data_IF_115175530384
#
_entry.id   IF_115175530384
#
_cell.length_a   1.000
_cell.length_b   1.000
_cell.length_c   1.000
_cell.angle_alpha   90.00
_cell.angle_beta   90.00
_cell.angle_gamma   90.00
#
_symmetry.space_group_name_H-M   'P 1'
#
loop_
_entity.id
_entity.type
_entity.pdbx_description
1 polymer ?
#
# COMPACT_ATOMS: atom_id res chain seq x y z
N UNK A 1 0.65 -25.34 16.56
CA UNK A 1 2.21 -25.51 15.58
C UNK A 1 2.47 -23.74 16.55
N UNK A 2 3.92 -23.76 17.41
CA UNK A 2 4.16 -22.42 17.87
C UNK A 2 4.35 -21.39 16.74
N UNK A 3 3.77 -20.71 16.63
CA UNK A 3 4.29 -19.53 15.59
C UNK A 3 5.14 -18.82 16.03
N UNK A 4 6.51 -19.22 16.94
CA UNK A 4 7.27 -18.51 17.65
C UNK A 4 8.84 -18.68 16.87
N UNK A 5 9.09 -19.62 15.72
CA UNK A 5 10.55 -19.93 15.29
C UNK A 5 10.26 -19.54 13.72
N UNK A 6 9.31 -18.38 13.17
CA UNK A 6 9.43 -18.02 12.13
C UNK A 6 9.75 -16.62 12.17
N UNK A 7 10.07 -16.07 10.94
CA UNK A 7 9.92 -14.29 10.79
C UNK A 7 9.10 -13.86 11.07
N UNK A 8 8.83 -12.47 11.59
CA UNK A 8 8.12 -11.78 11.74
C UNK A 8 7.84 -11.19 10.34
N UNK A 9 6.82 -10.78 9.73
CA UNK A 9 6.54 -10.35 8.45
C UNK A 9 5.35 -9.63 8.60
N UNK A 10 5.44 -8.21 7.87
CA UNK A 10 4.45 -7.30 7.50
C UNK A 10 4.42 -6.49 5.88
N UNK A 11 3.22 -6.09 6.16
CA UNK A 11 3.31 -5.33 4.31
C UNK A 11 4.25 -4.42 4.17
N UNK A 12 4.50 -4.50 3.00
CA UNK A 12 5.94 -3.88 2.48
C UNK A 12 7.28 -4.60 2.92
N UNK A 13 7.26 -5.49 3.27
CA UNK A 13 8.10 -6.43 3.26
C UNK A 13 8.40 -7.67 2.25
N UNK A 14 9.28 -7.68 1.41
CA UNK A 14 10.04 -8.50 0.98
C UNK A 14 10.16 -10.32 1.16
N UNK A 15 10.05 -11.08 0.40
CA UNK A 15 10.39 -12.72 0.75
C UNK A 15 11.00 -12.99 -0.50
N UNK A 16 12.34 -13.13 -0.21
CA UNK A 16 13.09 -14.12 -1.24
C UNK A 16 12.89 -15.37 -0.68
N UNK A 17 12.32 -16.39 -1.51
CA UNK A 17 12.46 -18.07 -1.71
C UNK A 17 13.94 -18.45 -1.95
N UNK A 18 13.73 -19.56 -1.68
CA UNK A 18 15.09 -20.70 -2.05
C UNK A 18 15.43 -20.71 -3.70
N UNK A 19 14.42 -20.56 -4.54
CA UNK A 19 14.73 -20.58 -5.38
C UNK A 19 15.33 -18.93 -6.25
N UNK A 20 15.18 -18.39 -4.84
CA UNK A 20 15.61 -17.09 -5.46
C UNK A 20 13.92 -15.67 -6.17
N UNK A 21 13.02 -16.48 -6.07
CA UNK A 21 11.87 -15.96 -6.89
C UNK A 21 11.75 -14.73 -5.61
N UNK A 22 11.09 -13.65 -5.59
CA UNK A 22 10.97 -12.82 -4.99
C UNK A 22 9.51 -12.15 -5.12
N UNK A 23 8.59 -12.09 -3.46
CA UNK A 23 7.44 -11.86 -3.03
C UNK A 23 7.15 -10.43 -2.41
N UNK A 24 6.33 -9.64 -2.56
CA UNK A 24 5.92 -8.57 -1.85
C UNK A 24 4.33 -9.64 -0.77
N UNK A 25 5.14 -8.80 0.56
CA UNK A 25 3.87 -9.49 1.48
C UNK A 25 2.83 -8.59 1.59
N UNK A 26 1.63 -9.31 1.31
CA UNK A 26 0.50 -9.32 1.32
C UNK A 26 -0.67 -9.08 2.31
N UNK A 27 -0.12 -9.50 3.68
CA UNK A 27 -0.77 -9.69 5.03
C UNK A 27 0.61 -8.95 6.31
N UNK A 28 -0.59 -8.53 7.31
CA UNK A 28 0.14 -9.08 8.55
C UNK A 28 0.19 -10.49 9.23
N UNK A 29 -0.88 -11.57 8.58
CA UNK A 29 -0.99 -12.59 9.12
C UNK A 29 -0.52 -14.12 8.14
N UNK A 30 -0.03 -14.93 9.07
CA UNK A 30 0.82 -16.01 8.11
C UNK A 30 0.47 -17.28 8.67
N UNK A 31 -0.68 -18.00 9.12
CA UNK A 31 -1.21 -19.11 9.55
C UNK A 31 -0.90 -20.16 8.70
N UNK A 32 -0.56 -20.40 7.03
CA UNK A 32 -0.06 -21.30 6.55
C UNK A 32 1.18 -21.55 6.02
N UNK A 33 1.74 -20.34 6.03
CA UNK A 33 2.81 -19.78 5.44
C UNK A 33 2.85 -18.19 5.12
N UNK A 34 4.22 -17.62 4.08
CA UNK A 34 4.07 -16.66 4.09
C UNK A 34 3.38 -15.86 2.89
N UNK A 35 2.21 -15.04 3.13
CA UNK A 35 0.93 -14.19 2.27
C UNK A 35 1.35 -13.33 1.73
N UNK A 36 1.75 -13.92 0.02
CA UNK A 36 2.73 -12.91 -0.33
C UNK A 36 1.81 -12.52 -2.08
N UNK A 37 2.47 -11.57 -2.61
CA UNK A 37 2.53 -11.48 -4.43
C UNK A 37 3.71 -11.44 -5.39
N UNK A 38 3.86 -12.69 -6.15
CA UNK A 38 4.95 -12.88 -6.78
C UNK A 38 5.70 -11.38 -7.27
N UNK A 39 6.85 -11.12 -7.82
CA UNK A 39 6.81 -9.66 -8.39
C UNK A 39 8.25 -9.90 -8.95
N UNK A 40 9.43 -10.89 -8.84
CA UNK A 40 10.65 -10.94 -9.29
C UNK A 40 10.52 -12.93 -9.39
N UNK A 41 10.86 -12.81 -10.10
CA UNK A 41 11.29 -14.53 -10.77
C UNK A 41 12.89 -14.37 -11.36
N UNK A 42 14.04 -14.99 -11.50
CA UNK A 42 15.37 -15.20 -11.90
C UNK A 42 14.98 -15.34 -12.86
N UNK A 43 15.81 -14.82 -14.33
CA UNK A 43 15.62 -14.87 -15.83
C UNK A 43 16.94 -13.98 -15.99
N UNK A 44 17.74 -14.81 -16.81
CA UNK A 44 18.82 -14.22 -17.56
C UNK A 44 18.68 -13.70 -18.70
N UNK A 45 17.24 -13.06 -19.07
CA UNK A 45 16.81 -12.48 -19.96
C UNK A 45 16.29 -11.32 -19.29
N UNK A 46 15.75 -11.11 -17.65
CA UNK A 46 15.18 -9.88 -17.35
C UNK A 46 15.71 -8.86 -16.92
N UNK A 47 14.74 -7.66 -17.30
CA UNK A 47 15.02 -6.40 -17.07
C UNK A 47 15.41 -5.81 -16.00
N UNK A 48 15.94 -6.47 -14.98
CA UNK A 48 16.14 -5.92 -13.32
C UNK A 48 17.13 -6.71 -13.19
N UNK A 49 17.65 -6.07 -12.50
CA UNK A 49 19.07 -6.46 -12.19
C UNK A 49 19.44 -5.92 -10.94
N UNK A 50 19.89 -6.90 -9.58
CA UNK A 50 20.92 -6.37 -8.47
C UNK A 50 22.30 -6.75 -8.89
N UNK A 51 23.40 -6.54 -9.75
CA UNK A 51 24.32 -6.29 -10.28
C UNK A 51 25.19 -7.83 -10.22
N UNK A 52 24.17 -8.50 -9.25
CA UNK A 52 24.39 -10.42 -9.55
C UNK A 52 23.75 -11.53 -10.72
N UNK A 53 22.49 -11.00 -10.92
CA UNK A 53 21.71 -11.93 -11.28
C UNK A 53 20.45 -11.19 -12.23
N UNK A 54 20.07 -11.37 -12.96
CA UNK A 54 18.80 -11.04 -14.10
C UNK A 54 17.58 -11.27 -13.40
N UNK A 55 16.72 -10.49 -13.21
CA UNK A 55 15.08 -11.15 -13.01
C UNK A 55 14.33 -10.03 -13.49
N UNK A 56 13.12 -11.06 -14.03
CA UNK A 56 11.72 -10.79 -15.31
C UNK A 56 10.85 -10.19 -13.92
N UNK A 57 10.34 -8.64 -13.81
CA UNK A 57 9.03 -8.30 -13.18
C UNK A 57 7.95 -8.78 -13.44
N UNK A 58 7.37 -9.16 -12.86
CA UNK A 58 5.63 -9.14 -12.89
C UNK A 58 5.04 -8.42 -12.39
N UNK A 59 3.68 -7.98 -13.48
CA UNK A 59 2.99 -7.18 -12.61
C UNK A 59 1.42 -8.67 -12.32
N UNK A 60 0.34 -7.84 -11.41
CA UNK A 60 -0.08 -8.92 -10.60
C UNK A 60 -1.03 -9.81 -11.52
N UNK A 61 -1.84 -9.82 -13.01
CA UNK A 61 -2.17 -10.95 -13.40
C UNK A 61 -1.45 -12.05 -13.83
N UNK A 62 -0.01 -11.59 -13.85
CA UNK A 62 1.16 -12.36 -15.00
C UNK A 62 1.52 -13.29 -13.71
N UNK A 63 1.60 -12.27 -12.55
CA UNK A 63 2.31 -13.33 -11.19
C UNK A 63 1.21 -14.54 -11.24
N UNK A 64 -0.07 -14.29 -10.87
CA UNK A 64 -0.74 -15.71 -11.23
C UNK A 64 -1.09 -16.94 -11.64
N UNK A 65 -1.06 -15.91 -13.44
CA UNK A 65 -0.69 -16.68 -14.50
C UNK A 65 0.86 -17.66 -14.87
N UNK A 66 1.76 -17.01 -14.25
CA UNK A 66 2.91 -18.04 -13.95
C UNK A 66 3.36 -18.67 -12.85
N UNK A 67 2.17 -18.23 -11.80
CA UNK A 67 2.56 -19.75 -10.82
C UNK A 67 1.23 -20.52 -10.66
N UNK A 68 0.37 -20.13 -11.28
CA UNK A 68 -0.72 -21.45 -11.68
C UNK A 68 0.61 -22.71 -12.76
N UNK A 69 1.39 -22.01 -13.59
CA UNK A 69 2.12 -22.87 -13.71
C UNK A 69 3.08 -24.11 -12.98
N UNK A 70 3.75 -23.18 -12.67
CA UNK A 70 5.02 -23.35 -11.69
C UNK A 70 5.42 -23.87 -10.14
N UNK A 71 4.15 -23.12 -9.57
CA UNK A 71 3.82 -23.68 -7.93
C UNK A 71 2.34 -23.75 -7.88
N UNK A 72 1.55 -24.00 -8.75
CA UNK A 72 -0.33 -24.04 -8.38
C UNK A 72 -0.50 -24.47 -7.03
N UNK A 73 -0.05 -25.34 -5.96
CA UNK A 73 -0.14 -25.60 -4.72
C UNK A 73 0.35 -24.33 -3.97
N UNK A 74 1.15 -23.46 -4.34
CA UNK A 74 0.98 -22.05 -3.15
C UNK A 74 -0.29 -20.89 -3.90
N UNK A 75 -0.76 -21.06 -4.92
CA UNK A 75 -2.07 -20.38 -5.06
C UNK A 75 -3.41 -20.72 -4.81
N UNK A 76 -3.98 -19.67 -4.05
CA UNK A 76 -5.04 -19.31 -3.01
C UNK A 76 -5.67 -18.10 -3.34
N UNK A 77 -6.10 -17.64 -2.54
CA UNK A 77 -6.98 -15.97 -2.43
C UNK A 77 -5.23 -14.80 -2.94
N UNK A 78 -4.57 -15.20 -2.11
CA UNK A 78 -2.93 -14.72 -2.98
C UNK A 78 -2.15 -15.82 -2.62
N UNK A 79 -0.62 -15.57 -3.11
CA UNK A 79 0.11 -16.81 -2.99
C UNK A 79 0.70 -17.31 -1.37
N UNK A 80 0.65 -18.59 -1.16
CA UNK A 80 0.93 -18.87 0.00
C UNK A 80 2.76 -19.69 0.15
N UNK A 81 3.44 -18.71 0.28
CA UNK A 81 4.55 -19.49 0.29
C UNK A 81 4.80 -20.00 1.25
N UNK A 82 5.41 -21.68 1.62
CA UNK A 82 5.74 -21.79 2.52
C UNK A 82 6.78 -21.54 3.25
N UNK A 83 6.67 -22.18 4.36
CA UNK A 83 7.87 -21.32 5.51
C UNK A 83 8.99 -22.14 5.49
N UNK A 84 9.49 -23.38 5.09
CA UNK A 84 10.76 -24.07 4.75
C UNK A 84 11.40 -23.54 3.29
N UNK A 85 10.58 -22.77 2.32
CA UNK A 85 10.99 -22.40 0.69
C UNK A 85 11.07 -20.65 1.21
N UNK A 86 11.21 -20.21 2.47
CA UNK A 86 11.81 -18.49 2.41
C UNK A 86 13.21 -18.63 3.40
N UNK A 87 13.36 -18.14 2.12
CA UNK A 87 15.35 -17.88 2.53
C UNK A 87 15.56 -16.65 3.01
N UNK A 88 15.08 -15.53 2.95
CA UNK A 88 15.53 -14.45 3.49
C UNK A 88 13.85 -13.50 3.56
N UNK A 89 14.01 -12.37 4.35
CA UNK A 89 13.06 -11.72 4.92
C UNK A 89 14.19 -10.21 4.22
N UNK A 90 13.17 -9.74 3.66
CA UNK A 90 13.55 -8.32 3.16
C UNK A 90 12.88 -7.07 4.05
N UNK A 91 13.62 -6.12 4.74
CA UNK A 91 12.83 -5.29 5.35
C UNK A 91 13.47 -4.06 5.12
N UNK A 92 12.21 -3.30 4.84
CA UNK A 92 12.36 -1.99 4.16
C UNK A 92 13.32 -0.88 5.29
N UNK A 93 13.09 -0.85 6.66
CA UNK A 93 14.21 -0.31 7.39
C UNK A 93 15.63 -0.34 7.62
N UNK A 94 16.45 -1.47 7.35
CA UNK A 94 16.95 -2.41 6.74
C UNK A 94 17.81 -1.86 5.87
N UNK A 95 16.63 -1.83 4.42
CA UNK A 95 17.34 -1.61 3.19
C UNK A 95 17.71 -0.19 3.38
N UNK A 96 16.62 1.37 3.26
CA UNK A 96 17.10 2.21 3.71
C UNK A 96 18.11 2.51 4.69
N UNK A 97 18.30 1.99 5.17
CA UNK A 97 19.37 2.56 6.48
C UNK A 97 21.12 2.33 5.45
N UNK A 98 21.09 1.43 4.60
CA UNK A 98 21.97 0.86 3.91
C UNK A 98 22.09 1.90 2.58
N UNK A 99 20.96 2.35 2.26
CA UNK A 99 21.22 2.77 0.69
C UNK A 99 20.83 4.86 0.85
N UNK A 100 20.11 5.40 1.58
CA UNK A 100 19.49 6.52 1.72
C UNK A 100 20.74 7.55 1.46
N UNK A 101 21.66 7.69 1.73
CA UNK A 101 22.94 8.67 1.32
C UNK A 101 23.52 7.87 -0.16
N UNK A 102 23.53 7.24 -0.54
CA UNK A 102 24.09 6.61 -1.84
C UNK A 102 23.31 6.57 -2.71
N UNK A 103 21.56 7.06 -2.67
CA UNK A 103 20.67 7.37 -3.80
C UNK A 103 20.22 8.85 -3.70
N UNK A 104 20.48 10.06 -4.18
CA UNK A 104 20.33 11.38 -4.04
C UNK A 104 18.71 11.29 -4.06
N UNK A 105 17.94 10.48 -4.31
CA UNK A 105 16.37 10.70 -5.17
C UNK A 105 15.71 10.14 -3.63
N UNK A 106 16.42 8.85 -2.67
CA UNK A 106 15.88 8.52 -1.47
C UNK A 106 16.83 9.36 0.24
N UNK A 107 17.80 10.06 -0.65
CA UNK A 107 18.62 11.02 0.05
C UNK A 107 17.65 11.88 0.93
N UNK A 108 17.32 13.16 -0.09
CA UNK A 108 16.22 13.96 0.55
C UNK A 108 15.38 14.03 0.90
N UNK A 109 14.60 13.04 0.77
CA UNK A 109 13.05 12.47 1.45
C UNK A 109 13.54 12.10 3.26
N UNK A 110 14.40 11.56 2.72
CA UNK A 110 14.61 11.02 4.26
C UNK A 110 15.79 12.17 4.96
N UNK A 111 16.23 12.59 4.77
CA UNK A 111 16.94 13.84 5.25
C UNK A 111 15.78 15.11 5.45
N UNK A 112 14.54 15.40 4.90
CA UNK A 112 13.64 16.51 5.06
C UNK A 112 12.90 15.40 6.07
N UNK A 113 12.83 14.48 6.66
CA UNK A 113 11.79 13.85 8.04
C UNK A 113 13.33 13.49 8.94
N UNK A 114 14.30 13.26 8.73
CA UNK A 114 14.93 13.24 10.09
C UNK A 114 15.34 14.74 10.52
N UNK A 115 15.35 15.40 10.05
CA UNK A 115 15.42 16.90 10.04
C UNK A 115 14.25 17.48 10.93
N UNK A 116 13.11 16.87 11.05
CA UNK A 116 11.87 17.34 11.26
C UNK A 116 11.30 16.18 12.48
N UNK A 117 12.45 15.59 13.06
CA UNK A 117 12.80 14.42 14.17
C UNK A 117 11.65 13.31 13.63
N UNK A 118 11.82 12.32 12.62
CA UNK A 118 11.31 11.79 12.43
C UNK A 118 12.42 10.62 12.73
N UNK A 119 12.42 9.63 13.52
CA UNK A 119 13.07 8.36 13.70
C UNK A 119 13.34 7.90 12.42
N UNK A 120 14.85 7.66 12.42
CA UNK A 120 15.58 6.49 11.44
C UNK A 120 15.06 5.02 11.32
N UNK A 121 14.82 4.50 12.26
CA UNK A 121 14.37 3.22 12.22
C UNK A 121 12.56 3.17 12.60
N UNK A 122 11.94 4.56 12.61
CA UNK A 122 10.35 4.08 11.77
C UNK A 122 10.49 4.41 10.05
N UNK A 123 11.53 4.92 9.56
CA UNK A 123 11.63 4.78 8.08
C UNK A 123 12.19 3.70 6.82
N UNK A 124 11.35 3.05 6.08
CA UNK A 124 12.01 2.16 4.76
C UNK A 124 11.73 3.05 3.69
N UNK A 125 12.45 1.87 3.13
CA UNK A 125 11.32 1.51 1.58
C UNK A 125 11.60 0.51 0.90
N UNK A 126 10.32 0.39 0.16
CA UNK A 126 9.96 -0.93 -0.33
C UNK A 126 10.23 -0.48 -1.93
N UNK A 127 9.02 -1.29 -2.53
CA UNK A 127 9.06 -1.54 -3.79
C UNK A 127 10.47 -2.10 -4.34
N UNK A 128 10.55 -1.49 -5.90
CA UNK A 128 12.09 -2.12 -6.79
C UNK A 128 13.13 -1.77 -5.28
N UNK A 129 13.15 -0.84 -4.81
CA UNK A 129 14.77 -0.50 -4.30
C UNK A 129 14.73 -1.50 -2.99
N UNK A 130 14.09 -2.18 -2.43
CA UNK A 130 14.05 -3.33 -1.33
C UNK A 130 14.59 -4.20 -1.44
N UNK A 131 14.88 -4.69 -2.71
CA UNK A 131 15.26 -5.97 -3.18
C UNK A 131 16.85 -5.50 -4.19
N UNK A 132 17.14 -4.67 -4.75
CA UNK A 132 18.04 -3.70 -5.32
C UNK A 132 17.95 -3.89 -6.66
N UNK A 133 16.50 -3.81 -7.06
CA UNK A 133 16.29 -3.84 -8.43
C UNK A 133 15.35 -2.81 -9.22
N UNK A 134 15.72 -1.49 -8.51
CA UNK A 134 15.56 -0.20 -9.12
C UNK A 134 16.37 0.34 -10.31
N UNK A 135 15.53 1.01 -11.02
CA UNK A 135 16.32 1.40 -12.21
C UNK A 135 16.24 3.36 -12.20
N UNK A 136 16.53 4.01 -13.07
CA UNK A 136 16.90 5.30 -13.66
C UNK A 136 14.83 5.99 -13.36
N UNK A 137 14.37 5.16 -14.03
CA UNK A 137 12.47 5.42 -13.93
C UNK A 137 11.89 4.67 -13.11
N UNK A 138 12.67 4.18 -11.91
CA UNK A 138 11.81 3.39 -10.34
C UNK A 138 11.62 4.97 -10.04
N UNK A 139 10.16 4.32 -9.25
CA UNK A 139 9.31 5.41 -8.23
C UNK A 139 10.14 4.81 -6.98
N UNK A 140 10.52 5.72 -6.01
CA UNK A 140 10.31 5.50 -4.49
C UNK A 140 8.97 5.27 -3.91
N UNK A 141 9.02 4.03 -3.28
CA UNK A 141 8.03 3.77 -2.36
C UNK A 141 8.66 3.71 -1.13
N UNK A 142 8.70 5.35 -0.45
CA UNK A 142 9.14 5.45 1.27
C UNK A 142 7.89 4.67 2.22
N UNK A 143 8.41 3.91 3.16
CA UNK A 143 7.49 3.68 4.16
C UNK A 143 7.48 4.04 5.54
N UNK A 144 6.57 4.21 6.61
CA UNK A 144 7.03 5.18 7.58
C UNK A 144 6.12 4.18 8.62
N UNK A 145 6.35 3.74 9.55
CA UNK A 145 6.12 2.93 10.65
C UNK A 145 4.86 3.60 11.61
N UNK A 146 3.58 3.17 11.93
CA UNK A 146 2.19 3.30 12.77
C UNK A 146 2.57 5.12 12.84
N UNK A 147 1.91 5.41 14.10
CA UNK A 147 2.31 6.93 14.24
C UNK A 147 3.11 7.97 13.73
N UNK A 148 4.02 7.75 13.47
CA UNK A 148 5.02 8.81 12.49
C UNK A 148 4.89 8.86 11.39
N UNK A 149 4.27 7.77 11.07
CA UNK A 149 3.88 8.03 9.27
C UNK A 149 2.96 9.38 9.29
N UNK A 150 1.86 9.94 10.07
CA UNK A 150 0.82 11.12 10.16
C UNK A 150 1.67 12.21 10.37
N UNK A 151 2.87 12.09 11.11
CA UNK A 151 3.84 13.36 11.02
C UNK A 151 4.58 13.56 9.80
N UNK A 152 4.57 12.19 9.41
CA UNK A 152 5.66 12.60 8.24
C UNK A 152 4.52 12.75 6.52
N UNK A 153 3.83 12.22 6.82
CA UNK A 153 2.78 12.69 5.85
C UNK A 153 2.75 14.27 5.96
N UNK A 154 2.48 14.90 7.05
CA UNK A 154 2.57 16.46 7.19
C UNK A 154 3.41 16.95 7.14
N UNK A 155 4.86 16.54 7.53
CA UNK A 155 5.98 17.33 7.14
C UNK A 155 6.17 17.37 5.58
N UNK A 156 5.44 15.99 4.72
CA UNK A 156 6.22 16.17 3.26
C UNK A 156 5.05 17.22 2.36
N UNK A 157 4.18 17.46 3.77
CA UNK A 157 3.01 18.60 2.67
C UNK A 157 3.16 19.71 3.05
N UNK A 158 3.68 19.80 3.83
CA UNK A 158 4.93 21.55 4.52
C UNK A 158 5.53 21.27 3.46
N UNK A 159 6.22 20.19 3.43
CA UNK A 159 7.66 20.44 2.12
C UNK A 159 7.43 21.12 0.68
N UNK A 160 6.36 20.71 0.30
CA UNK A 160 6.43 20.93 -0.93
C UNK A 160 5.37 22.55 -1.10
N UNK A 161 5.39 23.30 -0.45
CA UNK A 161 4.95 24.50 -0.13
C UNK A 161 6.46 25.45 0.42
N UNK A 162 7.45 24.83 0.61
CA UNK A 162 8.44 25.71 1.34
C UNK A 162 9.40 25.64 0.06
N UNK A 163 9.83 27.05 -0.45
CA UNK A 163 10.54 27.34 -1.36
C UNK A 163 12.20 27.14 -1.66
N UNK A 164 12.35 26.27 -0.50
CA UNK A 164 13.97 25.29 0.05
C UNK A 164 14.20 24.43 0.28
N UNK A 165 13.36 23.65 -0.09
CA UNK A 165 12.46 22.01 -0.19
C UNK A 165 12.97 21.65 -1.60
N UNK A 166 13.62 20.64 -1.87
CA UNK A 166 13.56 19.75 -3.34
C UNK A 166 12.33 18.88 -3.62
N UNK A 167 11.55 18.72 -2.25
CA UNK A 167 10.48 18.09 -2.46
C UNK A 167 9.30 19.23 -3.28
N UNK A 168 9.14 18.46 -4.67
CA UNK A 168 7.40 19.28 -5.18
C UNK A 168 6.21 18.63 -5.10
N UNK A 169 5.48 19.69 -6.11
CA UNK A 169 4.05 19.05 -5.85
C UNK A 169 3.93 18.52 -7.04
N UNK A 170 2.81 17.18 -7.27
CA UNK A 170 2.96 16.64 -8.60
C UNK A 170 2.39 17.63 -9.88
N UNK A 171 2.95 17.38 -10.96
CA UNK A 171 2.39 18.51 -12.04
C UNK A 171 0.80 17.34 -13.11
N UNK A 172 0.39 18.37 -13.45
CA UNK A 172 -1.06 17.90 -14.75
C UNK A 172 -0.54 16.49 -15.17
N UNK A 173 0.36 15.92 -15.84
CA UNK A 173 0.74 14.98 -16.28
C UNK A 173 0.84 13.56 -15.49
N UNK A 174 1.58 13.75 -14.32
CA UNK A 174 1.97 13.08 -13.31
C UNK A 174 0.36 12.55 -12.53
N UNK A 175 -0.90 13.30 -12.43
CA UNK A 175 -1.27 13.51 -12.01
C UNK A 175 -2.83 12.61 -12.77
N UNK A 176 -2.78 12.79 -14.38
CA UNK A 176 -3.24 12.00 -15.15
C UNK A 176 -2.80 10.28 -15.31
N UNK A 177 -1.14 10.33 -15.25
CA UNK A 177 -0.82 9.36 -15.40
C UNK A 177 -1.09 7.77 -13.96
N UNK A 178 -1.09 9.24 -13.02
CA UNK A 178 -2.05 8.31 -11.86
C UNK A 178 -3.05 7.90 -11.88
N UNK A 179 -4.16 8.50 -12.31
CA UNK A 179 -5.47 8.64 -12.90
C UNK A 179 -5.56 6.98 -13.84
N UNK A 180 -5.06 7.32 -14.69
CA UNK A 180 -5.12 6.32 -15.63
C UNK A 180 -4.69 4.60 -15.67
N UNK A 181 -3.81 4.74 -14.57
CA UNK A 181 -3.12 3.27 -14.06
C UNK A 181 -3.98 2.89 -12.80
N UNK A 182 -4.79 3.89 -12.15
CA UNK A 182 -5.84 3.21 -11.46
C UNK A 182 -7.11 3.03 -11.99
N UNK A 183 -7.26 3.41 -12.81
CA UNK A 183 -8.83 3.86 -13.35
C UNK A 183 -10.29 3.29 -12.64
N UNK A 184 -9.76 4.25 -11.73
CA UNK A 184 -11.22 4.32 -10.70
C UNK A 184 -12.81 4.96 -11.69
N UNK A 185 -13.55 4.40 -10.59
CA UNK A 185 -15.00 4.72 -10.90
C UNK A 185 -15.32 6.39 -10.91
N UNK A 186 -14.60 7.07 -10.28
CA UNK A 186 -14.88 8.29 -9.94
C UNK A 186 -13.94 9.30 -10.79
N UNK A 187 -14.81 10.31 -11.69
CA UNK A 187 -14.03 11.31 -12.08
C UNK A 187 -12.65 11.99 -12.55
N UNK A 188 -11.88 12.53 -13.00
CA UNK A 188 -10.54 12.74 -13.20
C UNK A 188 -10.33 13.66 -11.47
N UNK A 189 -11.63 14.81 -11.87
CA UNK A 189 -11.43 15.97 -10.96
C UNK A 189 -11.49 15.43 -9.45
N UNK A 190 -12.80 14.50 -9.64
CA UNK A 190 -12.90 14.05 -8.29
C UNK A 190 -11.88 13.03 -7.72
N UNK A 191 -11.39 12.33 -8.52
CA UNK A 191 -9.91 11.71 -8.07
C UNK A 191 -8.98 12.52 -7.47
N UNK A 192 -8.54 13.88 -8.51
CA UNK A 192 -7.28 14.48 -8.04
C UNK A 192 -7.70 15.35 -6.76
N UNK A 193 -9.12 15.63 -6.77
CA UNK A 193 -9.49 16.59 -5.32
C UNK A 193 -9.10 15.66 -4.33
N UNK A 194 -9.62 14.18 -4.18
CA UNK A 194 -9.27 13.64 -2.81
C UNK A 194 -7.50 12.98 -3.01
N UNK A 195 -6.85 12.84 -4.36
CA UNK A 195 -5.71 12.30 -3.89
C UNK A 195 -5.05 13.75 -3.39
N UNK A 196 -5.23 14.78 -3.84
CA UNK A 196 -4.00 15.83 -3.35
C UNK A 196 -4.14 15.67 -1.97
N UNK A 197 -5.66 16.00 -1.43
CA UNK A 197 -6.18 15.92 0.39
C UNK A 197 -4.99 14.74 1.37
N UNK A 198 -4.70 13.86 0.40
CA UNK A 198 -3.86 12.51 0.66
C UNK A 198 -2.62 12.91 1.67
N UNK A 199 -1.72 13.97 0.54
CA UNK A 199 -0.71 14.47 1.25
C UNK A 199 0.70 13.38 1.35
N UNK A 200 0.45 12.02 0.70
CA UNK A 200 1.16 11.12 0.94
C UNK A 200 2.50 11.06 -0.21
N UNK A 201 2.18 11.79 -1.18
CA UNK A 201 2.68 11.74 -2.33
C UNK A 201 3.61 12.99 -2.88
N UNK A 202 4.72 12.91 -3.76
CA UNK A 202 5.30 14.07 -4.04
C UNK A 202 6.86 13.88 -5.18
N UNK A 203 7.05 14.41 -5.76
CA UNK A 203 8.30 14.40 -6.50
C UNK A 203 9.79 15.36 -6.13
N UNK A 204 10.81 14.46 -6.28
CA UNK A 204 12.79 14.94 -6.11
C UNK A 204 12.88 14.93 -7.47
N UNK A 205 13.17 15.61 -7.71
CA UNK A 205 13.82 16.01 -9.12
C UNK A 205 12.16 15.53 -10.39
N UNK A 206 12.83 14.55 -10.79
CA UNK A 206 11.82 13.86 -11.75
C UNK A 206 11.27 12.62 -11.60
N UNK A 207 11.33 12.55 -10.08
CA UNK A 207 11.26 10.94 -9.61
C UNK A 207 10.07 11.01 -8.51
N UNK A 208 9.47 10.55 -8.70
CA UNK A 208 7.91 10.34 -8.20
C UNK A 208 7.73 9.40 -7.17
N UNK A 209 7.62 9.81 -5.61
CA UNK A 209 7.44 9.14 -4.55
C UNK A 209 6.29 8.57 -4.00
N UNK A 210 5.98 8.25 -3.28
CA UNK A 210 4.53 7.22 -2.43
C UNK A 210 5.03 7.55 -0.86
N UNK A 211 4.73 7.95 0.25
CA UNK A 211 4.82 7.46 1.44
C UNK A 211 3.62 6.58 1.64
N UNK A 212 4.00 5.36 2.13
CA UNK A 212 3.47 4.25 2.33
C UNK A 212 3.27 4.31 4.23
N UNK A 213 1.82 3.85 4.54
CA UNK A 213 2.30 3.62 5.52
C UNK A 213 2.09 2.12 6.07
N UNK A 214 2.51 1.63 7.27
CA UNK A 214 2.52 0.28 7.52
C UNK A 214 2.21 0.33 9.33
N UNK A 215 1.54 -0.64 9.63
CA UNK A 215 1.50 -0.88 11.17
C UNK A 215 2.85 -0.70 12.21
N UNK A 216 3.10 -0.51 13.07
CA UNK A 216 3.96 -1.05 14.34
C UNK A 216 3.04 -2.45 14.79
N UNK A 217 4.36 -3.01 15.48
CA UNK A 217 3.66 -4.66 15.62
C UNK A 217 2.86 -4.81 16.66
N UNK A 218 2.63 -3.53 18.04
CA UNK A 218 2.17 -3.76 18.72
C UNK A 218 0.33 -3.16 18.32
N UNK A 219 0.26 -2.84 16.88
CA UNK A 219 -1.42 -2.13 16.17
C UNK A 219 -1.08 -3.52 15.07
N UNK A 220 -0.43 -4.53 15.30
CA UNK A 220 -1.23 -6.08 14.72
C UNK A 220 -1.65 -6.46 15.31
N UNK A 221 -3.23 -6.38 15.47
CA UNK A 221 -4.34 -7.19 16.04
C UNK A 221 -4.36 -8.58 15.48
N UNK A 222 -5.64 -9.30 15.79
CA UNK A 222 -6.13 -10.44 15.07
C UNK A 222 -6.52 -10.15 13.47
N UNK A 223 -6.19 -11.18 12.42
CA UNK A 223 -6.30 -11.24 11.11
C UNK A 223 -7.79 -10.66 11.24
N UNK A 224 -8.14 -9.94 9.67
CA UNK A 224 -9.71 -9.47 9.21
C UNK A 224 -9.99 -10.91 8.87
N UNK A 225 -10.75 -11.53 9.18
CA UNK A 225 -11.25 -12.75 8.50
C UNK A 225 -11.73 -12.83 7.12
N UNK A 226 -11.98 -13.20 6.52
CA UNK A 226 -12.70 -13.37 5.00
C UNK A 226 -14.45 -13.67 5.46
N UNK A 227 -15.39 -12.68 5.32
CA UNK A 227 -16.71 -13.17 5.15
C UNK A 227 -17.66 -13.56 4.34
N UNK A 228 -18.93 -14.07 4.76
CA UNK A 228 -19.64 -14.13 3.64
C UNK A 228 -20.45 -13.29 2.79
N UNK A 229 -20.36 -13.56 1.70
CA UNK A 229 -20.75 -12.06 0.68
C UNK A 229 -22.05 -12.16 0.65
N UNK A 230 -22.60 -11.23 0.82
CA UNK A 230 -24.49 -11.03 0.81
C UNK A 230 -25.39 -10.62 -0.55
N UNK A 231 -24.27 -9.42 -0.91
CA UNK A 231 -24.68 -8.31 -2.23
C UNK A 231 -24.01 -7.25 -2.41
N UNK A 232 -24.23 -6.30 -3.27
CA UNK A 232 -23.69 -5.06 -3.48
C UNK A 232 -24.47 -4.28 -3.05
N UNK A 233 -24.09 -3.25 -2.08
CA UNK A 233 -24.90 -2.21 -1.68
C UNK A 233 -24.02 -0.65 -1.86
N UNK A 234 -25.08 0.14 -2.08
CA UNK A 234 -24.82 1.26 -1.42
C UNK A 234 -25.09 2.12 0.18
N UNK A 235 -24.27 3.11 0.79
CA UNK A 235 -24.32 3.55 1.82
C UNK A 235 -23.98 4.36 1.85
N UNK A 236 -24.63 5.70 2.68
CA UNK A 236 -23.87 6.89 3.55
C UNK A 236 -24.01 7.15 4.76
N UNK A 237 -22.42 7.44 5.31
CA UNK A 237 -22.66 6.99 6.83
C UNK A 237 -21.50 7.98 7.03
N UNK A 238 -21.25 8.61 8.03
CA UNK A 238 -20.55 9.07 9.10
C UNK A 238 -19.00 8.76 9.32
N UNK A 239 -17.84 8.75 9.01
CA UNK A 239 -16.53 7.81 9.41
C UNK A 239 -16.72 8.46 10.74
N UNK A 240 -16.42 7.74 11.69
CA UNK A 240 -16.37 7.74 13.26
C UNK A 240 -14.67 7.58 13.71
N UNK A 241 -14.24 6.96 12.52
CA UNK A 241 -12.73 6.66 13.22
C UNK A 241 -12.27 6.42 11.50
N UNK A 242 -10.99 6.64 11.08
CA UNK A 242 -10.16 6.85 10.40
C UNK A 242 -8.40 6.59 10.46
N UNK A 243 -7.95 5.78 11.56
CA UNK A 243 -6.85 5.45 11.86
C UNK A 243 -6.15 4.91 11.24
N UNK A 244 -7.02 3.51 10.36
CA UNK A 244 -6.31 2.96 9.44
C UNK A 244 -6.58 3.19 8.02
N UNK A 245 -7.18 4.46 7.44
CA UNK A 245 -7.32 4.20 6.62
C UNK A 245 -6.21 4.58 5.55
N UNK A 246 -5.44 4.27 5.56
CA UNK A 246 -3.67 4.42 4.68
C UNK A 246 -3.07 2.88 4.84
N UNK A 247 -3.89 2.35 5.34
CA UNK A 247 -3.48 0.42 5.38
C UNK A 247 -4.09 -0.56 4.79
N UNK A 248 -3.53 -1.39 4.72
CA UNK A 248 -4.03 -2.19 3.62
C UNK A 248 -4.40 -3.62 3.91
N UNK A 249 -6.36 -3.75 4.49
CA UNK A 249 -6.99 -2.87 3.61
C UNK A 249 -7.48 -1.62 4.21
N UNK A 250 -7.34 -0.60 3.64
CA UNK A 250 -7.89 0.51 4.40
C UNK A 250 -9.11 0.65 5.39
N UNK A 251 -9.21 0.99 6.50
CA UNK A 251 -10.61 0.96 7.42
C UNK A 251 -10.84 1.97 7.66
N UNK A 252 -12.31 2.20 7.47
CA UNK A 252 -12.95 3.31 7.79
C UNK A 252 -14.52 2.94 9.03
N UNK A 253 -14.17 2.86 10.12
CA UNK A 253 -15.57 2.71 11.08
C UNK A 253 -16.45 3.82 10.76
N UNK A 254 -17.68 3.53 10.54
CA UNK A 254 -18.80 4.36 10.23
C UNK A 254 -19.96 4.36 11.40
N UNK A 255 -20.70 5.69 11.09
CA UNK A 255 -22.17 4.95 11.52
C UNK A 255 -22.96 5.05 10.72
N UNK A 256 -23.86 3.91 10.51
CA UNK A 256 -24.68 3.36 10.27
C UNK A 256 -25.50 2.33 10.87
N UNK A 257 -26.75 2.32 10.99
CA UNK A 257 -27.53 1.13 11.29
C UNK A 257 -26.92 -0.52 11.19
N UNK A 258 -26.63 -0.63 9.80
CA UNK A 258 -26.45 -1.94 10.01
C UNK A 258 -24.90 -2.64 9.91
N UNK A 259 -23.89 -1.50 8.88
CA UNK A 259 -22.39 -1.77 8.27
C UNK A 259 -21.77 -1.31 9.70
N UNK A 260 -20.88 -2.15 10.39
CA UNK A 260 -20.12 -1.23 11.14
C UNK A 260 -18.68 -0.60 10.39
N UNK A 261 -18.04 -1.27 10.00
CA UNK A 261 -16.82 -0.15 8.84
C UNK A 261 -16.78 -0.71 7.58
N UNK A 262 -16.03 -0.28 6.64
CA UNK A 262 -15.77 -0.04 5.03
C UNK A 262 -14.53 -0.34 5.02
N UNK A 263 -14.16 -1.51 4.73
CA UNK A 263 -12.74 -1.90 4.46
C UNK A 263 -12.41 -1.45 2.73
N UNK A 264 -11.26 -1.37 2.46
CA UNK A 264 -10.69 -0.81 0.72
C UNK A 264 -9.61 -1.68 0.53
N UNK A 265 -9.55 -2.63 -0.14
CA UNK A 265 -8.73 -3.49 -0.83
C UNK A 265 -7.65 -2.25 -1.53
N UNK A 266 -8.64 -1.52 -2.55
CA UNK A 266 -7.90 -0.57 -3.42
C UNK A 266 -7.01 0.67 -2.93
N UNK A 267 -5.42 0.80 -3.21
CA UNK A 267 -4.84 1.98 -3.06
C UNK A 267 -5.67 3.29 -3.54
N UNK A 268 -6.76 3.02 -4.27
CA UNK A 268 -7.03 4.08 -5.16
C UNK A 268 -8.21 4.89 -3.50
N UNK A 269 -8.71 4.10 -3.02
CA UNK A 269 -9.53 4.68 -1.53
C UNK A 269 -8.98 4.68 -0.63
N UNK A 270 -7.42 4.26 -0.47
CA UNK A 270 -6.96 4.53 0.88
C UNK A 270 -6.64 6.57 0.95
N UNK A 271 -7.23 6.26 2.23
CA UNK A 271 -6.91 7.86 2.81
C UNK A 271 -7.92 8.61 2.60
N UNK A 272 -9.11 7.72 1.79
CA UNK A 272 -10.61 8.56 1.02
C UNK A 272 -11.35 9.60 1.82
N UNK A 273 -11.67 9.31 3.08
CA UNK A 273 -12.40 9.89 3.95
C UNK A 273 -11.34 9.83 5.70
N UNK A 274 -11.95 11.33 6.22
CA UNK A 274 -11.36 11.58 7.94
C UNK A 274 -12.70 11.08 8.67
N UNK A 275 -12.38 11.01 9.71
CA UNK A 275 -13.04 10.99 10.89
C UNK A 275 -13.89 12.22 11.05
N UNK A 276 -15.28 12.48 10.84
CA UNK A 276 -16.10 13.50 11.23
C UNK A 276 -16.86 13.79 9.34
N UNK A 277 -16.19 13.04 8.40
CA UNK A 277 -16.54 13.29 7.11
C UNK A 277 -17.96 12.32 6.39
N UNK A 278 -18.79 12.60 5.92
CA UNK A 278 -19.90 11.58 5.39
C UNK A 278 -19.20 11.40 3.81
N UNK A 279 -19.27 10.31 3.83
CA UNK A 279 -19.15 9.50 2.70
C UNK A 279 -20.31 8.72 2.21
N UNK A 280 -20.01 8.40 0.52
CA UNK A 280 -21.02 7.75 -0.33
C UNK A 280 -20.00 6.37 -0.37
N UNK A 281 -20.47 4.78 0.40
CA UNK A 281 -19.89 4.29 -0.79
C UNK A 281 -20.46 2.87 -1.35
N UNK A 282 -20.16 2.12 -2.00
CA UNK A 282 -20.54 1.63 -2.59
C UNK A 282 -19.34 0.18 -2.78
N UNK A 283 -19.86 -1.01 -2.48
CA UNK A 283 -19.14 -2.23 -2.31
C UNK A 283 -19.92 -3.70 -2.21
N UNK A 284 -19.49 -4.63 -1.79
CA UNK A 284 -19.89 -5.86 -1.53
C UNK A 284 -19.79 -5.97 0.06
N UNK A 285 -21.29 -6.25 0.56
CA UNK A 285 -21.80 -6.52 2.14
C UNK A 285 -21.26 -7.60 2.83
N UNK A 286 -20.45 -7.92 3.19
CA UNK A 286 -20.17 -8.89 3.81
C UNK A 286 -20.76 -9.34 5.46
N UNK A 287 -21.19 -10.68 5.69
CA UNK A 287 -20.91 -10.94 7.18
C UNK A 287 -20.10 -11.73 7.67
N UNK A 288 -19.57 -11.13 8.94
CA UNK A 288 -18.47 -12.13 9.88
C UNK A 288 -18.92 -12.18 11.06
N UNK A 289 -19.21 -13.14 11.77
CA UNK A 289 -19.79 -13.33 13.20
C UNK A 289 -20.87 -12.33 13.77
N UNK A 290 -21.65 -12.44 12.89
CA UNK A 290 -22.85 -11.00 12.73
C UNK A 290 -22.71 -10.27 12.91
N UNK A 291 -21.55 -9.52 12.57
CA UNK A 291 -21.08 -8.15 11.98
C UNK A 291 -21.48 -8.12 10.25
N UNK A 292 -21.99 -6.95 9.93
CA UNK A 292 -21.54 -6.49 8.61
C UNK A 292 -20.67 -5.72 8.54
N UNK A 293 -19.96 -5.82 7.41
CA UNK A 293 -19.27 -4.71 6.52
C UNK A 293 -19.69 -4.43 5.00
N UNK A 294 -18.85 -3.24 4.82
CA UNK A 294 -18.81 -3.32 3.46
C UNK A 294 -17.70 -3.49 2.55
N UNK A 295 -17.38 -3.73 1.61
CA UNK A 295 -16.03 -4.07 1.00
C UNK A 295 -15.79 -3.50 -0.14
N UNK A 296 -15.04 -2.58 -0.40
CA UNK A 296 -14.89 -2.14 -2.02
C UNK A 296 -13.27 -2.61 -2.08
N UNK A 297 -13.24 -2.82 -3.43
CA UNK A 297 -11.77 -3.48 -4.09
C UNK A 297 -11.92 -4.96 -4.13
N UNK A 298 -13.12 -5.63 -4.24
CA UNK A 298 -13.03 -7.23 -4.16
C UNK A 298 -12.58 -7.78 -5.72
N UNK A 299 -12.62 -6.66 -6.60
CA UNK A 299 -11.49 -7.18 -8.03
C UNK A 299 -10.00 -6.50 -8.06
N UNK A 300 -9.46 -6.93 -9.08
CA UNK A 300 -8.22 -5.45 -9.30
C UNK A 300 -8.39 -4.14 -9.91
N UNK A 301 -9.44 -4.58 -10.44
CA UNK A 301 -10.62 -3.40 -11.69
C UNK A 301 -12.00 -3.15 -10.84
N UNK A 302 -11.97 -2.58 -9.40
CA UNK A 302 -13.40 -3.24 -8.60
C UNK A 302 -14.16 -2.08 -9.06
N UNK A 303 -15.06 -2.77 -10.32
CA UNK A 303 -15.77 -1.99 -11.28
C UNK A 303 -17.28 -1.65 -10.93
N UNK A 304 -17.36 -0.67 -10.24
CA UNK A 304 -19.14 0.04 -9.47
C UNK A 304 -18.65 -0.51 -8.24
N UNK A 305 -17.19 -0.18 -7.72
CA UNK A 305 -17.28 -0.13 -6.22
C UNK A 305 -16.39 1.53 -6.18
N UNK A 306 -16.45 1.83 -5.39
CA UNK A 306 -16.38 3.37 -4.77
C UNK A 306 -16.42 3.66 -3.01
N UNK A 307 -15.43 4.80 -2.77
CA UNK A 307 -15.71 5.30 -1.45
C UNK A 307 -15.42 6.66 -2.19
N UNK A 308 -16.49 7.81 -1.19
CA UNK A 308 -16.13 9.42 -2.19
C UNK A 308 -16.76 9.77 -0.43
N UNK A 309 -16.21 11.18 -0.34
CA UNK A 309 -16.17 11.69 0.87
C UNK A 309 -17.12 13.44 0.21
N UNK A 310 -18.37 12.94 0.63
CA UNK A 310 -19.59 14.22 0.46
C UNK A 310 -19.10 15.58 1.00
N UNK A 311 -18.79 15.25 2.24
CA UNK A 311 -18.02 16.21 3.02
C UNK A 311 -16.91 17.15 2.28
N UNK A 312 -16.01 16.47 1.99
CA UNK A 312 -15.02 17.37 0.89
C UNK A 312 -15.50 17.77 -0.66
N UNK A 313 -16.49 17.29 -1.11
CA UNK A 313 -16.84 17.51 -2.37
C UNK A 313 -17.35 18.59 -2.47
N UNK A 314 -18.67 18.47 -1.23
CA UNK A 314 -19.65 19.75 -1.18
C UNK A 314 -18.95 20.90 -0.34
N UNK A 315 -17.47 20.72 -0.16
CA UNK A 315 -17.00 22.04 0.42
C UNK A 315 -15.95 22.55 -0.91
N UNK A 316 -16.04 21.97 -2.22
CA UNK A 316 -15.00 22.33 -2.89
C UNK A 316 -16.03 22.61 -4.28
N UNK A 317 -17.12 22.26 -3.95
CA UNK A 317 -18.92 22.98 -4.84
C UNK A 317 -18.84 24.41 -4.03
N UNK A 318 -18.09 25.18 -3.61
CA UNK A 318 -18.66 26.71 -3.54
C UNK A 318 -17.14 27.66 -3.26
#
# INVERSE_FOLDING_TARGET
MNYSDHPRIRLRDFIVTRDGWIFSSADYHHPGGVRGVLRYVPDPKGERTDGTRNYRKYDFDEAYDYMDIHKPEWVQDVHIIPWDQVERVLSPTGRLAEIWRLDPRTEEITSTLLKAGIPMDSIGVTGSFLPGLQISGSDIDLVVYGPQWFRARDIIARAKDDPHSSIEHLDEGMWERIYNKRIPEIDFGEFKLHEMRKGNRGMVGDTYFDLLFVRDWDQVSKPLGRGTDLGHETIEAVVTDSELAFDSPSVYKVDHPEIGYVLSYTHTYAGQALAGETIEARGMVEEVNGHMRLVVGTSREPKGEWIRSLTLLGSSGK
#
